data_IF_813456974851
#
_entry.id   IF_813456974851
#
_cell.length_a   1.000
_cell.length_b   1.000
_cell.length_c   1.000
_cell.angle_alpha   90.00
_cell.angle_beta   90.00
_cell.angle_gamma   90.00
#
_symmetry.space_group_name_H-M   'P 1'
#
loop_
_entity.id
_entity.type
_entity.pdbx_description
1 polymer ?
#
# COMPACT_ATOMS: atom_id res chain seq x y z
N UNK A 1 -16.45 7.92 -6.38
CA UNK A 1 -15.74 6.27 -7.01
C UNK A 1 -15.10 5.98 -8.01
N UNK A 2 -14.08 5.97 -7.27
CA UNK A 2 -12.61 5.46 -7.95
C UNK A 2 -12.66 4.84 -9.33
N UNK A 3 -12.61 4.93 -10.15
CA UNK A 3 -12.28 3.47 -11.18
C UNK A 3 -11.23 3.42 -11.76
N UNK A 4 -10.79 1.83 -10.69
CA UNK A 4 -9.69 1.23 -11.01
C UNK A 4 -9.15 0.67 -12.50
N UNK A 5 -10.33 0.33 -13.56
CA UNK A 5 -9.56 -0.25 -14.57
C UNK A 5 -9.21 1.04 -15.87
N UNK A 6 -8.91 2.22 -15.51
CA UNK A 6 -8.17 3.35 -15.90
C UNK A 6 -7.08 3.86 -15.20
N UNK A 7 -5.94 3.35 -15.55
CA UNK A 7 -4.70 3.78 -14.31
C UNK A 7 -3.89 5.03 -14.95
N UNK A 8 -4.47 5.19 -15.92
CA UNK A 8 -3.53 6.42 -16.54
C UNK A 8 -3.14 7.57 -16.14
N UNK A 9 -4.48 7.88 -15.06
CA UNK A 9 -4.03 9.33 -14.03
C UNK A 9 -4.96 9.16 -12.86
N UNK A 10 -4.99 8.23 -12.30
CA UNK A 10 -5.86 8.77 -11.15
C UNK A 10 -5.61 9.25 -10.07
N UNK A 11 -6.15 10.71 -10.08
CA UNK A 11 -6.23 11.60 -8.69
C UNK A 11 -6.79 11.21 -7.55
N UNK A 12 -5.32 11.23 -6.53
CA UNK A 12 -6.01 10.90 -5.28
C UNK A 12 -6.82 12.04 -5.00
N UNK A 13 -6.22 13.71 -5.10
CA UNK A 13 -6.42 14.66 -4.37
C UNK A 13 -7.83 14.47 -3.78
N UNK A 14 -7.93 14.75 -2.55
CA UNK A 14 -9.11 14.52 -1.61
C UNK A 14 -10.41 13.49 -1.50
N UNK A 15 -10.01 12.58 -2.27
CA UNK A 15 -10.41 11.17 -1.92
C UNK A 15 -9.90 10.60 -0.74
N UNK A 16 -10.99 9.69 -0.61
CA UNK A 16 -11.08 9.20 0.93
C UNK A 16 -10.34 7.87 0.84
N UNK A 17 -9.28 7.37 1.36
CA UNK A 17 -8.80 6.40 1.10
C UNK A 17 -8.64 5.64 2.29
N UNK A 18 -9.01 4.22 2.87
CA UNK A 18 -8.92 3.25 4.13
C UNK A 18 -7.45 2.92 3.80
N UNK A 19 -6.50 2.51 4.33
CA UNK A 19 -5.64 1.54 4.47
C UNK A 19 -5.80 0.81 5.18
N UNK A 20 -5.85 -0.82 5.22
CA UNK A 20 -5.93 -1.86 6.27
C UNK A 20 -4.89 -2.42 6.31
N UNK A 21 -4.58 -2.66 8.01
CA UNK A 21 -3.07 -3.48 7.84
C UNK A 21 -2.14 -1.92 8.42
N UNK A 22 -1.75 -1.98 9.53
CA UNK A 22 -0.47 -0.95 9.82
C UNK A 22 0.83 -2.10 10.06
N UNK A 23 1.05 -3.14 9.29
CA UNK A 23 2.14 -3.67 9.08
C UNK A 23 3.37 -2.83 8.56
N UNK A 24 4.57 -2.43 7.80
CA UNK A 24 5.30 -1.81 7.10
C UNK A 24 4.78 -1.39 5.59
N UNK A 25 4.22 -2.21 5.10
CA UNK A 25 3.77 -2.24 3.61
C UNK A 25 2.54 -1.38 3.62
N UNK A 26 1.89 -1.12 4.42
CA UNK A 26 0.27 -0.87 4.87
C UNK A 26 0.87 0.94 5.54
N UNK A 27 2.16 0.76 6.14
CA UNK A 27 2.12 2.39 6.96
C UNK A 27 2.89 3.16 5.21
N UNK A 28 3.76 2.48 4.82
CA UNK A 28 4.03 3.53 3.58
C UNK A 28 3.34 3.76 2.24
N UNK A 29 2.17 2.69 2.45
CA UNK A 29 1.25 2.77 1.32
C UNK A 29 0.21 4.33 2.00
N UNK A 30 -0.17 4.45 3.44
CA UNK A 30 -0.65 5.37 3.61
C UNK A 30 0.08 6.66 3.92
N UNK A 31 1.61 6.58 4.26
CA UNK A 31 2.38 7.98 3.36
C UNK A 31 2.40 8.38 1.80
N UNK A 32 2.32 7.21 1.48
CA UNK A 32 2.09 7.53 -0.09
C UNK A 32 0.82 8.15 -0.67
N UNK A 33 -0.17 7.32 -0.12
CA UNK A 33 -1.63 8.29 -0.61
C UNK A 33 -1.98 9.68 0.39
N UNK A 34 -1.06 10.16 1.12
CA UNK A 34 -1.24 11.43 1.74
C UNK A 34 -0.50 12.24 0.92
N UNK A 35 1.12 11.70 0.83
CA UNK A 35 1.67 12.33 -0.35
C UNK A 35 1.00 13.12 -1.22
N UNK A 36 0.34 12.19 -1.85
CA UNK A 36 -0.80 11.73 -3.37
C UNK A 36 -1.73 13.18 -3.55
N UNK A 37 -2.46 13.36 -1.71
CA UNK A 37 -3.37 14.50 -1.92
C UNK A 37 -4.42 13.63 -1.67
N UNK A 38 -4.64 12.43 -0.77
CA UNK A 38 -5.57 11.93 -0.51
C UNK A 38 -5.47 11.86 1.10
N UNK A 39 -7.07 11.67 1.67
CA UNK A 39 -7.59 11.72 2.67
C UNK A 39 -7.56 10.42 3.24
N UNK A 40 -6.38 10.63 4.34
CA UNK A 40 -5.88 9.35 4.59
C UNK A 40 -6.74 8.65 5.87
N UNK A 41 -6.96 7.75 5.77
CA UNK A 41 -7.58 6.62 7.42
C UNK A 41 -6.80 5.34 7.20
N UNK A 42 -6.12 5.14 8.36
CA UNK A 42 -5.61 3.59 8.67
C UNK A 42 -6.17 3.41 9.64
N UNK A 43 -5.98 1.68 9.59
CA UNK A 43 -6.62 0.94 10.31
C UNK A 43 -6.10 -0.47 10.56
N UNK A 44 -5.78 -0.96 12.00
CA UNK A 44 -5.29 -2.01 12.10
C UNK A 44 -6.09 -2.76 13.58
N UNK A 45 -6.68 -4.10 13.20
CA UNK A 45 -6.85 -4.90 14.45
C UNK A 45 -6.62 -5.43 15.12
N UNK A 46 -5.53 -5.62 14.63
CA UNK A 46 -4.32 -5.84 16.27
C UNK A 46 -3.77 -4.43 16.87
N UNK A 47 -3.25 -4.79 18.23
CA UNK A 47 -2.68 -3.63 18.99
C UNK A 47 -1.21 -3.98 19.64
N UNK A 48 -0.79 -4.52 18.83
CA UNK A 48 0.48 -4.75 19.24
C UNK A 48 2.03 -3.73 19.36
N UNK A 49 2.75 -4.02 19.52
CA UNK A 49 3.70 -2.49 19.76
C UNK A 49 3.91 -1.89 18.64
N UNK A 50 4.93 -3.02 17.68
CA UNK A 50 4.97 -2.19 16.49
C UNK A 50 4.16 -1.50 15.41
N UNK A 51 2.81 -2.21 16.07
CA UNK A 51 1.28 -1.45 14.88
C UNK A 51 1.08 -0.29 15.50
N UNK A 52 1.04 -0.38 16.93
CA UNK A 52 0.77 1.08 17.53
C UNK A 52 1.96 2.06 17.45
N UNK A 53 3.25 1.70 17.50
CA UNK A 53 4.16 2.81 16.97
C UNK A 53 4.41 3.57 15.41
N UNK A 54 3.75 2.32 14.34
CA UNK A 54 3.51 2.87 13.00
C UNK A 54 2.20 3.76 13.01
N UNK A 55 1.45 3.41 13.82
CA UNK A 55 -0.20 4.11 14.27
C UNK A 55 0.26 5.80 14.71
N UNK A 56 1.20 5.55 15.80
CA UNK A 56 1.72 7.10 16.15
C UNK A 56 2.75 7.70 14.80
N UNK A 57 3.44 7.05 14.17
CA UNK A 57 4.21 8.23 13.74
C UNK A 57 3.18 8.42 12.75
N UNK A 58 2.18 7.96 12.14
CA UNK A 58 1.02 8.27 11.00
C UNK A 58 0.73 9.84 11.47
N UNK A 59 0.19 9.53 12.76
CA UNK A 59 -0.61 10.56 13.79
C UNK A 59 0.31 11.15 13.62
N UNK A 60 1.43 11.69 14.40
CA UNK A 60 2.10 12.78 14.62
C UNK A 60 3.00 13.55 13.18
N UNK A 61 3.55 12.55 12.61
CA UNK A 61 4.65 12.88 11.44
C UNK A 61 4.17 13.00 10.20
N UNK A 62 2.71 12.75 9.70
CA UNK A 62 1.91 12.76 8.49
C UNK A 62 0.59 13.10 8.92
N UNK A 63 -0.08 13.34 10.26
CA UNK A 63 -1.00 13.76 10.19
C UNK A 63 -2.35 13.42 9.82
N UNK A 64 -2.33 11.74 9.61
CA UNK A 64 -3.06 10.63 9.12
C UNK A 64 -3.89 10.61 10.06
N UNK A 65 -5.21 10.37 10.14
CA UNK A 65 -6.12 9.58 11.00
C UNK A 65 -5.68 7.77 11.35
N UNK A 66 -5.73 7.34 12.36
CA UNK A 66 -5.62 6.12 12.84
C UNK A 66 -6.45 5.20 13.36
N UNK A 67 -6.54 4.06 13.78
CA UNK A 67 -7.31 3.22 14.80
C UNK A 67 -6.45 1.83 14.93
N UNK A 68 -6.56 1.27 16.48
CA UNK A 68 -5.78 0.24 16.16
C UNK A 68 -6.21 -0.48 17.06
N UNK A 69 -6.56 -2.32 17.40
CA UNK A 69 -7.07 -3.44 18.16
C UNK A 69 -8.43 -3.13 17.82
N UNK A 70 -8.72 -2.60 16.65
CA UNK A 70 -10.21 -2.77 16.33
C UNK A 70 -10.41 -2.13 14.91
N UNK A 71 -11.23 -2.61 14.22
CA UNK A 71 -12.36 -2.04 12.72
C UNK A 71 -13.45 -1.34 12.67
N UNK A 72 -13.14 0.22 13.56
CA UNK A 72 -14.85 0.60 13.46
C UNK A 72 -15.36 0.96 11.50
N UNK A 73 -16.56 1.24 11.91
CA UNK A 73 -17.78 1.52 10.53
C UNK A 73 -16.60 2.53 9.88
N UNK A 74 -15.21 3.82 10.88
CA UNK A 74 -15.15 4.31 10.02
C UNK A 74 -14.45 4.03 8.47
N UNK A 75 -13.94 2.67 8.83
CA UNK A 75 -13.43 1.90 7.57
C UNK A 75 -14.13 2.51 6.25
N UNK A 76 -15.07 2.44 6.00
CA UNK A 76 -16.28 2.07 4.80
C UNK A 76 -16.77 3.53 4.63
N UNK A 77 -16.38 4.47 5.23
CA UNK A 77 -16.19 6.12 4.59
C UNK A 77 -15.16 5.96 4.10
N UNK A 78 -15.03 5.66 2.44
CA UNK A 78 -13.94 5.49 1.53
C UNK A 78 -13.96 5.55 0.26
N UNK A 79 -13.69 6.05 -0.63
CA UNK A 79 -13.34 6.01 -2.25
C UNK A 79 -12.53 4.71 -2.76
N UNK A 80 -11.91 4.38 -1.84
CA UNK A 80 -10.85 2.97 -2.10
C UNK A 80 -9.85 3.02 -0.55
N UNK A 81 -10.19 1.39 -1.01
CA UNK A 81 -9.70 0.55 0.07
C UNK A 81 -7.76 0.06 -0.71
N UNK A 82 -6.90 0.05 -0.09
CA UNK A 82 -5.73 0.01 0.04
C UNK A 82 -5.27 -1.35 0.90
N UNK A 83 -4.97 -2.76 1.05
CA UNK A 83 -4.90 -3.72 1.70
C UNK A 83 -3.53 -3.97 1.68
N UNK A 84 -3.21 -4.22 2.53
CA UNK A 84 -1.85 -5.42 3.11
C UNK A 84 -2.08 -6.41 2.53
N UNK A 85 -1.05 -7.31 1.99
CA UNK A 85 -0.80 -8.49 1.55
C UNK A 85 -1.12 -9.64 2.81
N UNK A 86 -1.05 -9.42 4.29
CA UNK A 86 -1.45 -9.92 5.12
C UNK A 86 -2.98 -10.47 5.52
N UNK A 87 -3.87 -9.29 4.85
CA UNK A 87 -5.29 -9.43 5.08
C UNK A 87 -6.09 -9.92 3.99
N UNK A 88 -6.89 -11.28 4.10
CA UNK A 88 -7.50 -12.08 3.40
C UNK A 88 -8.24 -11.64 2.85
N UNK A 89 -8.99 -11.58 1.60
CA UNK A 89 -9.97 -11.12 0.90
C UNK A 89 -11.06 -12.08 1.43
N UNK A 90 -11.49 -13.20 1.86
CA UNK A 90 -12.43 -14.08 2.41
C UNK A 90 -12.60 -12.88 4.16
N UNK A 91 -12.04 -12.14 4.37
CA UNK A 91 -12.52 -11.36 5.61
C UNK A 91 -14.20 -10.96 5.47
N UNK A 92 -14.96 -10.83 6.36
CA UNK A 92 -16.27 -10.07 6.36
C UNK A 92 -16.04 -8.65 6.23
N UNK A 93 -15.19 -7.84 6.48
CA UNK A 93 -14.89 -6.84 6.42
C UNK A 93 -14.80 -6.23 5.10
N UNK A 94 -13.92 -7.35 4.29
CA UNK A 94 -13.64 -6.96 2.90
C UNK A 94 -14.89 -7.39 2.20
N UNK A 95 -15.86 -8.76 2.71
CA UNK A 95 -16.92 -8.59 1.50
C UNK A 95 -17.55 -7.57 1.96
N UNK A 96 -18.24 -6.81 3.23
CA UNK A 96 -19.02 -6.02 3.57
C UNK A 96 -18.65 -4.49 2.45
N UNK A 97 -17.21 -4.35 2.19
CA UNK A 97 -16.87 -3.22 1.79
C UNK A 97 -17.02 -3.49 -0.01
N UNK A 98 -16.67 -4.59 -0.30
CA UNK A 98 -16.92 -5.37 -1.86
C UNK A 98 -18.82 -4.80 -1.71
N UNK A 99 -19.62 -5.22 -1.10
CA UNK A 99 -20.63 -4.87 -0.65
C UNK A 99 -21.45 -3.56 -1.33
N UNK A 100 -20.64 -2.39 -0.34
CA UNK A 100 -20.56 -1.19 -0.71
C UNK A 100 -20.07 -0.87 -1.87
N UNK A 101 -19.70 -1.25 -2.64
CA UNK A 101 -19.12 -0.76 -3.81
C UNK A 101 -17.80 -0.16 -3.66
N UNK A 102 -16.86 -0.51 -2.33
CA UNK A 102 -16.04 0.20 -2.10
C UNK A 102 -14.71 -0.61 -3.30
N UNK A 103 -13.86 0.10 -4.24
CA UNK A 103 -12.34 -0.83 -4.45
C UNK A 103 -11.76 -1.14 -4.13
N UNK A 104 -11.10 -2.23 -4.32
CA UNK A 104 -9.95 -2.76 -3.10
C UNK A 104 -9.01 -3.52 -4.11
N UNK A 105 -7.74 -2.78 -3.62
CA UNK A 105 -6.05 -3.08 -4.20
C UNK A 105 -5.26 -3.24 -2.96
N UNK A 106 -4.14 -3.62 -3.44
CA UNK A 106 -3.17 -4.33 -2.63
C UNK A 106 -2.24 -3.03 -2.95
N UNK A 107 -1.44 -3.21 -2.07
CA UNK A 107 -0.17 -1.99 -1.86
C UNK A 107 0.66 -1.86 -2.87
N UNK A 108 1.16 -3.12 -3.66
CA UNK A 108 1.78 -3.07 -4.99
C UNK A 108 0.80 -2.59 -6.03
N UNK A 109 -0.01 -2.88 -6.03
CA UNK A 109 -1.05 -2.47 -7.25
C UNK A 109 -1.26 -0.64 -7.00
N UNK A 110 -1.76 -0.28 -5.85
CA UNK A 110 -1.84 1.01 -5.46
C UNK A 110 -0.22 1.70 -6.17
N UNK A 111 1.01 1.12 -5.47
CA UNK A 111 2.37 1.94 -5.63
C UNK A 111 2.53 1.97 -7.41
N UNK A 112 2.35 0.60 -8.20
CA UNK A 112 2.34 1.09 -9.49
C UNK A 112 1.59 1.58 -10.27
N UNK A 113 0.98 2.15 -9.66
CA UNK A 113 0.13 3.02 -10.32
C UNK A 113 0.99 4.81 -10.54
N UNK A 114 2.03 4.79 -9.62
CA UNK A 114 2.41 6.28 -10.07
C UNK A 114 3.74 6.32 -9.99
N UNK A 115 4.31 4.81 -10.51
CA UNK A 115 6.03 5.19 -11.12
C UNK A 115 5.64 4.61 -12.63
N UNK A 116 6.72 5.05 -13.20
CA UNK A 116 7.08 5.03 -14.73
C UNK A 116 8.12 4.24 -15.17
N UNK A 117 8.75 3.60 -13.93
CA UNK A 117 9.85 2.68 -14.38
C UNK A 117 9.42 1.26 -14.56
N UNK A 118 10.08 0.47 -15.20
CA UNK A 118 9.77 -0.62 -16.40
C UNK A 118 9.80 -2.00 -14.99
N UNK A 119 8.94 -2.62 -14.42
CA UNK A 119 8.02 -3.35 -13.38
C UNK A 119 8.59 -4.68 -13.69
N UNK A 120 9.22 -6.30 -13.33
CA UNK A 120 9.58 -7.25 -13.50
C UNK A 120 9.34 -7.78 -11.97
N UNK A 121 7.58 -8.37 -12.46
CA UNK A 121 7.23 -8.93 -10.85
C UNK A 121 7.32 -10.73 -11.01
N UNK A 122 7.83 -10.76 -9.99
CA UNK A 122 8.40 -12.24 -9.66
C UNK A 122 7.15 -12.79 -8.13
N UNK A 123 6.72 -13.81 -8.78
CA UNK A 123 5.60 -14.53 -7.76
C UNK A 123 5.85 -15.95 -7.59
N UNK A 124 5.75 -16.31 -6.96
CA UNK A 124 5.47 -18.12 -6.95
C UNK A 124 6.06 -18.77 -5.43
N UNK A 125 5.47 -19.92 -5.29
CA UNK A 125 6.00 -20.71 -3.89
C UNK A 125 7.15 -20.80 -2.73
N UNK A 126 8.32 -21.14 -3.84
CA UNK A 126 9.69 -20.91 -3.59
C UNK A 126 10.07 -20.14 -4.67
N UNK A 127 11.96 -19.36 -4.55
CA UNK A 127 12.55 -19.21 -4.76
C UNK A 127 12.56 -17.87 -5.48
N UNK A 128 11.21 -16.87 -4.69
CA UNK A 128 11.26 -15.56 -5.25
C UNK A 128 12.63 -14.52 -4.63
N UNK A 129 12.94 -14.76 -3.48
CA UNK A 129 13.81 -13.92 -3.20
C UNK A 129 15.39 -13.82 -4.00
N UNK A 130 15.69 -15.16 -3.98
CA UNK A 130 16.94 -15.64 -4.95
C UNK A 130 16.81 -15.13 -6.61
N UNK A 131 15.56 -14.91 -7.22
CA UNK A 131 15.07 -14.70 -8.92
C UNK A 131 15.24 -13.41 -8.60
N UNK A 132 15.01 -12.80 -7.68
CA UNK A 132 14.63 -11.77 -7.30
C UNK A 132 16.14 -10.71 -7.88
N UNK A 133 17.15 -11.06 -6.31
CA UNK A 133 18.53 -10.90 -6.16
C UNK A 133 19.24 -10.92 -7.60
N UNK A 134 19.08 -12.16 -8.26
CA UNK A 134 20.11 -12.74 -9.68
C UNK A 134 19.29 -11.42 -10.45
N UNK A 135 17.95 -11.22 -10.67
CA UNK A 135 17.45 -10.06 -11.67
C UNK A 135 17.70 -8.51 -11.95
N UNK A 136 18.00 -8.57 -10.36
CA UNK A 136 18.45 -7.12 -9.98
C UNK A 136 19.84 -6.75 -10.19
N UNK A 137 21.09 -8.16 -10.28
CA UNK A 137 21.89 -8.04 -10.61
C UNK A 137 22.39 -7.87 -12.15
N UNK A 138 21.77 -8.78 -12.60
CA UNK A 138 21.23 -8.31 -14.30
C UNK A 138 21.07 -7.37 -15.21
N UNK A 139 19.82 -6.53 -14.38
CA UNK A 139 19.21 -5.25 -14.74
C UNK A 139 20.64 -4.16 -14.15
N UNK A 140 21.44 -4.41 -13.03
CA UNK A 140 22.35 -3.39 -12.90
C UNK A 140 23.51 -3.33 -13.82
N UNK A 141 23.21 -1.91 -14.57
CA UNK A 141 23.94 -1.47 -15.70
C UNK A 141 24.50 -0.11 -15.57
N UNK A 142 25.69 0.49 -16.04
CA UNK A 142 26.23 1.28 -16.40
C UNK A 142 24.80 2.89 -16.84
N UNK A 143 23.89 2.40 -17.28
CA UNK A 143 22.99 2.74 -17.54
C UNK A 143 21.73 2.82 -16.78
N UNK A 144 21.44 1.53 -16.32
CA UNK A 144 20.04 1.46 -15.39
C UNK A 144 20.49 1.02 -14.24
N UNK A 145 19.76 1.39 -13.17
CA UNK A 145 19.75 1.10 -11.58
C UNK A 145 18.57 0.16 -11.35
N UNK A 146 18.45 -1.02 -10.78
CA UNK A 146 17.31 -2.08 -10.47
C UNK A 146 17.62 -1.59 -9.42
N UNK A 147 16.01 -1.50 -8.29
CA UNK A 147 15.54 -1.15 -7.30
C UNK A 147 14.45 -2.75 -6.97
N UNK A 148 15.19 -3.80 -5.93
CA UNK A 148 14.28 -4.26 -5.46
C UNK A 148 13.31 -4.09 -4.04
N UNK A 149 11.90 -4.44 -3.92
CA UNK A 149 10.86 -3.68 -3.08
C UNK A 149 9.81 -5.10 -3.26
N UNK A 150 8.93 -5.00 -2.15
CA UNK A 150 8.03 -5.66 -2.55
C UNK A 150 7.54 -5.95 -0.85
N UNK A 151 7.19 -7.64 -0.72
CA UNK A 151 6.83 -8.11 0.43
C UNK A 151 7.67 -8.43 1.19
N UNK A 152 9.21 -8.72 1.09
CA UNK A 152 10.35 -9.11 1.23
C UNK A 152 11.22 -8.04 1.31
N UNK A 153 12.02 -7.16 2.52
CA UNK A 153 12.49 -6.01 2.39
C UNK A 153 11.69 -4.79 2.51
N UNK A 154 11.90 -3.74 1.52
CA UNK A 154 11.26 -2.41 1.14
C UNK A 154 10.10 -2.39 0.57
N UNK A 155 9.76 -1.58 1.04
CA UNK A 155 7.73 -1.99 0.47
C UNK A 155 7.76 -1.35 -0.87
N UNK A 156 6.85 -1.39 -2.12
CA UNK A 156 6.92 -0.80 -2.93
C UNK A 156 6.70 0.77 -3.03
N UNK A 157 5.78 1.09 -2.38
CA UNK A 157 4.87 1.92 -1.94
C UNK A 157 6.51 2.80 -1.34
N UNK A 158 7.07 2.80 -0.47
CA UNK A 158 8.06 3.34 0.10
C UNK A 158 9.47 3.55 -1.32
N UNK A 159 9.68 2.83 -1.92
CA UNK A 159 10.32 3.26 -3.31
C UNK A 159 9.56 3.91 -4.36
N UNK A 160 8.44 4.00 -4.15
CA UNK A 160 7.53 4.82 -5.34
C UNK A 160 7.74 6.34 -4.54
N UNK A 161 7.13 6.50 -3.45
CA UNK A 161 7.61 7.66 -2.38
C UNK A 161 8.72 8.49 -2.88
N UNK A 162 9.57 7.81 -2.81
CA UNK A 162 11.28 8.21 -2.63
C UNK A 162 11.71 8.97 -4.63
N UNK A 163 11.02 8.08 -5.14
CA UNK A 163 10.87 8.54 -6.65
C UNK A 163 10.79 9.61 -7.04
N UNK A 164 9.30 9.95 -6.56
CA UNK A 164 8.55 11.05 -6.54
C UNK A 164 8.78 12.66 -5.91
N UNK A 165 9.52 12.41 -5.02
CA UNK A 165 9.37 13.12 -3.83
C UNK A 165 10.84 14.41 -4.46
#
# INVERSE_FOLDING_TARGET
>A
MINIDNTEEIDLRDKRVTVLGLGLSGTEAAKLANHLGAKVFASDSSAEEEVCSHSMELMHSHHIATETGIHSDKIYDADLWIISPGISKNTDIVKKAIQNGIPIISEIEFASWYTNAPIIAVTGSNGKTTTCHILSEMCNTDQTNSIMAGNMGIPFSERVLNEIK
#
